data_IF_594078370660
#
_entry.id   IF_594078370660
#
_cell.length_a   1.000
_cell.length_b   1.000
_cell.length_c   1.000
_cell.angle_alpha   90.00
_cell.angle_beta   90.00
_cell.angle_gamma   90.00
#
_symmetry.space_group_name_H-M   'P 1'
#
loop_
_entity.id
_entity.type
_entity.pdbx_description
1 polymer ?
#
# COMPACT_ATOMS: atom_id res chain seq x y z
N UNK A 1 6.99 4.26 -21.01
CA UNK A 1 6.65 4.22 -20.19
C UNK A 1 4.97 3.11 -20.84
N UNK A 2 5.03 2.26 -19.61
CA UNK A 2 3.76 0.78 -20.27
C UNK A 2 3.14 1.72 -19.08
N UNK A 3 1.69 1.91 -19.69
CA UNK A 3 0.40 1.95 -18.91
C UNK A 3 0.11 0.58 -18.50
N UNK A 4 0.36 0.43 -17.27
CA UNK A 4 -0.38 -0.97 -16.88
C UNK A 4 -1.62 -1.87 -17.20
N UNK A 5 -2.58 -0.93 -17.21
CA UNK A 5 -4.01 -0.85 -17.32
C UNK A 5 -4.33 -1.32 -18.51
N UNK A 6 -3.30 -1.51 -19.54
CA UNK A 6 -3.45 -1.73 -20.65
C UNK A 6 -2.74 -3.52 -20.99
N UNK A 7 -1.75 -3.39 -19.91
CA UNK A 7 -1.16 -4.95 -20.14
C UNK A 7 -1.96 -5.87 -19.81
N UNK A 8 -1.95 -6.89 -20.70
CA UNK A 8 -2.66 -8.43 -20.88
C UNK A 8 -1.46 -9.43 -20.43
N UNK A 9 -2.63 -10.57 -19.71
CA UNK A 9 -1.52 -11.73 -20.13
C UNK A 9 -2.50 -12.65 -20.47
N UNK A 10 -2.00 -13.97 -20.92
CA UNK A 10 -2.53 -14.98 -21.43
C UNK A 10 -2.60 -15.96 -20.69
N UNK A 11 -4.03 -16.34 -19.91
CA UNK A 11 -3.76 -17.58 -19.39
C UNK A 11 -4.69 -18.57 -19.97
N UNK A 12 -4.14 -19.64 -20.51
CA UNK A 12 -5.00 -20.98 -21.34
C UNK A 12 -5.70 -19.89 -22.23
N UNK A 13 -6.94 -20.07 -23.01
CA UNK A 13 -6.95 -19.45 -24.15
C UNK A 13 -7.96 -17.79 -23.74
N UNK A 14 -7.76 -17.50 -22.57
CA UNK A 14 -8.58 -16.07 -22.04
C UNK A 14 -7.54 -15.38 -22.07
N UNK A 15 -7.53 -13.71 -22.70
CA UNK A 15 -6.28 -12.80 -22.76
C UNK A 15 -7.16 -11.74 -21.26
N UNK A 16 -6.46 -11.50 -20.20
CA UNK A 16 -6.64 -11.00 -19.59
C UNK A 16 -6.04 -9.74 -18.69
N UNK A 17 -6.67 -8.54 -18.50
CA UNK A 17 -6.92 -7.20 -18.08
C UNK A 17 -5.06 -7.24 -16.97
N UNK A 18 -4.19 -7.15 -16.73
CA UNK A 18 -3.49 -7.04 -15.56
C UNK A 18 -4.11 -6.07 -14.86
N UNK A 19 -4.02 -6.15 -13.45
CA UNK A 19 -4.47 -5.16 -12.28
C UNK A 19 -3.04 -4.89 -11.56
N UNK A 20 -3.46 -3.50 -10.32
CA UNK A 20 -2.67 -3.83 -8.88
C UNK A 20 -2.92 -4.76 -7.97
N UNK A 21 -2.19 -4.95 -7.28
CA UNK A 21 -2.35 -5.52 -6.09
C UNK A 21 -2.26 -4.44 -5.04
N UNK A 22 -3.09 -5.24 -3.65
CA UNK A 22 -2.79 -4.58 -2.37
C UNK A 22 -2.13 -3.77 -1.91
N UNK A 23 -1.11 -4.43 -1.78
CA UNK A 23 0.37 -3.95 -1.71
C UNK A 23 1.05 -2.83 -2.79
N UNK A 24 0.99 -3.10 -4.25
CA UNK A 24 1.25 -2.12 -5.27
C UNK A 24 0.25 -0.68 -4.13
N UNK A 25 -0.54 -0.82 -4.65
CA UNK A 25 -1.94 0.81 -3.96
C UNK A 25 -0.96 0.66 -2.78
N UNK A 26 -0.81 0.19 -1.42
CA UNK A 26 -0.16 0.70 -0.26
C UNK A 26 1.24 1.44 -0.68
N UNK A 27 1.81 0.96 -1.49
CA UNK A 27 3.39 1.47 -1.46
C UNK A 27 3.34 2.98 -2.27
N UNK A 28 2.10 3.07 -3.52
CA UNK A 28 1.96 4.32 -4.02
C UNK A 28 1.34 5.04 -2.97
N UNK A 29 0.04 4.85 -2.25
CA UNK A 29 -0.66 5.89 -1.30
C UNK A 29 0.95 6.34 -0.37
N UNK A 30 2.21 5.04 0.18
CA UNK A 30 2.69 5.70 0.67
C UNK A 30 3.77 6.84 0.52
N UNK A 31 3.88 6.55 -1.18
CA UNK A 31 4.94 7.32 -1.71
C UNK A 31 4.47 8.79 -2.05
N UNK A 32 3.09 9.01 -2.44
CA UNK A 32 2.36 10.32 -2.53
C UNK A 32 2.19 11.06 -1.31
N UNK A 33 2.01 10.58 0.12
CA UNK A 33 1.94 10.53 1.31
C UNK A 33 2.91 11.48 1.90
N UNK A 34 4.22 11.03 1.54
CA UNK A 34 5.43 10.97 1.82
C UNK A 34 5.89 12.32 1.01
N UNK A 35 5.65 12.30 -0.24
CA UNK A 35 5.98 13.29 -1.53
C UNK A 35 5.29 14.82 -0.63
N UNK A 36 4.05 14.14 -0.58
CA UNK A 36 3.25 15.91 -0.15
C UNK A 36 3.65 16.21 1.46
N UNK A 37 4.09 15.12 2.38
CA UNK A 37 4.65 15.53 3.92
C UNK A 37 6.10 16.65 3.71
N UNK A 38 6.64 16.26 3.15
CA UNK A 38 8.06 16.71 2.34
C UNK A 38 8.31 17.64 1.47
N UNK A 39 7.43 17.99 0.69
CA UNK A 39 7.37 19.20 -0.59
C UNK A 39 6.38 19.73 -0.14
N UNK A 40 5.54 19.92 0.90
CA UNK A 40 4.20 20.87 0.87
C UNK A 40 3.65 20.99 -0.43
N UNK A 41 3.56 20.29 -1.42
CA UNK A 41 2.66 20.11 -2.38
C UNK A 41 2.07 18.92 -2.76
N UNK A 42 0.57 18.96 -3.06
CA UNK A 42 -0.46 17.68 -3.38
C UNK A 42 0.38 16.61 -4.36
N UNK A 43 0.72 15.83 -4.07
CA UNK A 43 0.81 14.82 -5.01
C UNK A 43 -0.40 13.27 -5.58
N UNK A 44 -0.30 14.23 -6.81
CA UNK A 44 -1.60 13.47 -7.37
C UNK A 44 -1.23 12.38 -8.00
N UNK A 45 0.02 12.66 -8.98
CA UNK A 45 -0.06 10.81 -9.38
C UNK A 45 1.68 10.84 -8.71
N UNK A 46 2.04 9.15 -8.56
CA UNK A 46 3.33 8.68 -8.04
C UNK A 46 3.68 7.69 -9.04
N UNK A 47 4.83 7.87 -9.39
CA UNK A 47 5.51 6.80 -10.49
C UNK A 47 6.08 5.47 -9.04
N UNK A 48 6.03 4.47 -9.44
CA UNK A 48 6.51 3.10 -8.81
C UNK A 48 7.20 2.10 -9.44
N UNK A 49 8.29 1.76 -8.93
CA UNK A 49 8.92 0.34 -9.68
C UNK A 49 8.43 -0.81 -8.95
N UNK A 50 8.13 -1.84 -9.78
CA UNK A 50 7.27 -2.90 -9.21
C UNK A 50 8.51 -4.08 -9.24
N UNK A 51 8.43 -4.95 -8.09
CA UNK A 51 9.36 -6.24 -7.73
C UNK A 51 9.65 -7.35 -9.29
N UNK A 52 9.18 -7.02 -10.56
CA UNK A 52 9.10 -7.30 -11.95
C UNK A 52 10.26 -6.17 -12.46
N UNK A 53 10.26 -5.20 -11.81
CA UNK A 53 11.62 -4.00 -12.77
C UNK A 53 10.54 -2.95 -13.62
N UNK A 54 9.21 -3.65 -13.32
CA UNK A 54 8.23 -2.61 -14.45
C UNK A 54 7.49 -1.48 -13.99
N UNK A 55 7.90 0.32 -14.61
CA UNK A 55 7.48 1.26 -13.76
C UNK A 55 6.27 1.84 -14.51
N UNK A 56 5.18 2.04 -13.10
CA UNK A 56 3.75 2.39 -13.47
C UNK A 56 3.94 3.30 -12.99
N UNK A 57 2.29 4.35 -13.41
CA UNK A 57 2.52 5.57 -12.60
C UNK A 57 1.00 5.44 -12.25
N UNK A 58 0.38 5.47 -10.68
CA UNK A 58 -1.14 5.27 -10.15
C UNK A 58 -1.24 7.12 -9.74
N UNK A 59 -2.53 7.19 -10.00
CA UNK A 59 -3.60 8.32 -9.53
C UNK A 59 -3.54 8.34 -7.84
N UNK A 60 -3.46 9.25 -7.07
CA UNK A 60 -3.54 9.37 -5.80
C UNK A 60 -4.93 9.82 -5.48
N UNK A 61 -5.31 9.53 -4.07
CA UNK A 61 -6.83 10.55 -3.68
C UNK A 61 -5.99 11.24 -2.51
N UNK A 62 -5.70 12.75 -2.51
CA UNK A 62 -5.24 13.65 -1.08
C UNK A 62 -6.35 13.17 -0.51
N UNK A 63 -6.78 12.80 1.03
CA UNK A 63 -7.46 12.50 1.84
C UNK A 63 -7.14 13.94 2.75
N UNK A 64 -6.40 14.41 3.34
CA UNK A 64 -6.05 14.75 4.65
C UNK A 64 -4.67 15.22 4.81
N UNK A 65 -3.76 16.29 5.25
CA UNK A 65 -2.66 17.32 5.84
C UNK A 65 -2.93 17.79 6.86
N UNK A 66 -1.91 17.37 7.42
CA UNK A 66 -1.49 18.51 8.55
C UNK A 66 0.08 18.87 8.63
N UNK A 67 0.72 19.73 9.41
CA UNK A 67 2.32 19.85 9.98
C UNK A 67 3.18 18.53 9.55
N UNK A 68 2.70 17.24 10.70
CA UNK A 68 3.26 15.91 10.55
C UNK A 68 2.60 14.93 9.87
N UNK A 69 1.65 15.05 9.24
CA UNK A 69 0.82 13.67 8.72
C UNK A 69 0.14 14.37 7.41
N UNK A 70 0.47 13.73 6.51
CA UNK A 70 -0.57 13.71 5.31
C UNK A 70 -1.26 11.91 5.24
N UNK A 71 -2.20 11.94 4.78
CA UNK A 71 -2.97 10.66 4.52
C UNK A 71 -3.47 10.80 2.87
N UNK A 72 -3.05 9.85 2.30
CA UNK A 72 -3.07 9.48 1.02
C UNK A 72 -3.66 8.07 0.56
N UNK A 73 -4.34 7.93 -0.55
CA UNK A 73 -4.90 6.95 -1.16
C UNK A 73 -5.22 6.79 -2.31
N UNK A 74 -5.19 4.88 -3.18
CA UNK A 74 -5.69 4.57 -4.55
C UNK A 74 -6.23 3.88 -4.40
N UNK A 75 -7.33 4.05 -5.24
CA UNK A 75 -8.48 3.05 -5.74
C UNK A 75 -8.12 1.91 -6.11
N UNK A 76 -8.25 0.95 -5.87
CA UNK A 76 -7.43 -0.44 -6.64
C UNK A 76 -7.91 -0.95 -7.56
N UNK A 77 -7.61 -1.21 -8.83
CA UNK A 77 -8.06 -1.63 -9.91
C UNK A 77 -7.26 -3.08 -10.19
N UNK A 78 -8.17 -4.37 -10.08
CA UNK A 78 -7.84 -5.69 -9.83
C UNK A 78 -7.37 -6.31 -11.63
N UNK A 79 -7.90 -5.37 -12.29
CA UNK A 79 -7.89 -6.17 -13.65
C UNK A 79 -8.77 -6.90 -13.81
N UNK A 80 -8.71 -8.03 -14.59
CA UNK A 80 -9.72 -9.22 -14.69
C UNK A 80 -9.60 -9.97 -13.69
N UNK A 81 -8.82 -9.98 -12.65
CA UNK A 81 -8.80 -11.47 -11.61
C UNK A 81 -10.27 -10.82 -10.63
N UNK A 82 -10.68 -11.86 -10.08
CA UNK A 82 -12.16 -11.43 -9.02
C UNK A 82 -11.40 -11.34 -7.99
N UNK A 83 -11.03 -10.32 -7.74
CA UNK A 83 -10.32 -10.10 -6.22
C UNK A 83 -11.13 -9.13 -5.42
N UNK A 84 -12.00 -9.48 -4.77
CA UNK A 84 -12.62 -8.49 -3.50
C UNK A 84 -12.16 -7.25 -3.05
N UNK A 85 -11.43 -6.84 -2.67
CA UNK A 85 -10.27 -5.53 -3.04
C UNK A 85 -10.38 -4.78 -4.05
N UNK A 86 -11.09 -5.48 -4.99
CA UNK A 86 -11.08 -4.51 -6.05
C UNK A 86 -12.40 -3.19 -5.96
N UNK A 87 -11.73 -2.25 -6.61
CA UNK A 87 -12.69 -0.93 -6.07
C UNK A 87 -12.27 -0.75 -4.68
N UNK A 88 -11.79 -1.11 -3.77
CA UNK A 88 -11.23 -0.55 -2.49
C UNK A 88 -10.35 1.02 -2.29
N UNK A 89 -10.00 2.15 -1.40
CA UNK A 89 -9.48 2.69 -1.01
C UNK A 89 -8.37 2.34 -0.22
N UNK A 90 -7.28 1.83 -0.67
CA UNK A 90 -6.12 1.39 0.04
C UNK A 90 -5.35 2.76 0.34
N UNK A 91 -5.30 2.68 1.33
CA UNK A 91 -4.44 4.51 1.93
C UNK A 91 -3.44 3.87 3.10
N UNK A 92 -2.55 4.95 2.98
CA UNK A 92 -1.03 4.80 3.86
C UNK A 92 -1.63 6.66 4.22
N UNK A 93 -1.19 6.77 5.49
CA UNK A 93 -0.54 7.78 6.78
C UNK A 93 0.58 8.11 6.82
N UNK A 94 1.38 8.71 6.59
CA UNK A 94 2.77 9.17 6.90
C UNK A 94 2.78 10.28 7.58
N UNK A 95 3.92 10.07 9.04
CA UNK A 95 4.06 10.79 10.44
C UNK A 95 5.60 11.25 9.89
N UNK A 96 6.09 12.15 10.11
CA UNK A 96 7.40 12.66 10.98
C UNK A 96 7.39 12.10 11.97
N UNK A 97 8.54 11.43 12.42
CA UNK A 97 8.98 10.77 13.73
C UNK A 97 10.40 12.07 14.30
N UNK A 98 10.84 11.49 15.56
CA UNK A 98 12.14 12.08 15.85
C UNK A 98 13.24 11.03 15.90
N UNK A 99 12.83 9.98 15.15
CA UNK A 99 14.03 8.83 15.12
C UNK A 99 14.43 9.01 13.58
N UNK A 100 15.44 7.72 13.19
CA UNK A 100 16.05 8.04 12.24
C UNK A 100 15.49 6.80 11.04
N UNK A 101 14.14 5.84 11.37
CA UNK A 101 14.31 4.72 11.15
C UNK A 101 12.86 5.13 10.36
N UNK A 102 12.44 4.06 9.31
CA UNK A 102 11.26 4.13 8.65
C UNK A 102 10.17 2.81 9.17
N UNK A 103 9.63 3.43 9.89
CA UNK A 103 8.29 2.39 10.90
C UNK A 103 7.25 2.44 10.11
N UNK A 104 6.39 0.61 9.71
CA UNK A 104 5.65 0.74 9.15
C UNK A 104 4.62 -0.18 10.03
N UNK A 105 3.23 0.23 9.75
CA UNK A 105 2.60 -0.55 10.52
C UNK A 105 1.03 -1.00 9.70
N UNK A 106 -0.40 -1.51 10.20
CA UNK A 106 -1.66 -1.43 9.42
C UNK A 106 -2.25 -0.85 10.74
N UNK A 107 -3.01 0.35 10.29
CA UNK A 107 -4.32 0.49 11.02
C UNK A 107 -5.59 -0.09 11.01
N UNK A 108 -6.81 0.63 10.66
CA UNK A 108 -8.04 0.34 10.35
C UNK A 108 -8.12 -0.25 9.42
N UNK A 109 -8.51 -1.17 9.25
CA UNK A 109 -9.13 -2.46 8.33
C UNK A 109 -7.90 -3.19 7.22
N UNK A 110 -6.61 -3.13 7.82
CA UNK A 110 -5.54 -4.14 8.13
C UNK A 110 -5.79 -4.97 9.26
N UNK A 111 -5.44 -6.25 8.71
CA UNK A 111 -5.42 -7.27 9.92
C UNK A 111 -4.37 -7.29 10.49
N UNK A 112 -4.25 -8.46 11.83
CA UNK A 112 -3.25 -8.81 12.59
C UNK A 112 -3.23 -10.28 12.87
N UNK A 113 -1.83 -10.23 12.57
CA UNK A 113 -1.48 -11.81 12.68
C UNK A 113 -1.55 -12.74 14.05
N UNK A 114 -2.20 -13.45 14.05
CA UNK A 114 -2.98 -13.94 14.87
C UNK A 114 -2.82 -15.80 15.91
N UNK A 115 -2.30 -16.20 14.75
CA UNK A 115 -1.35 -17.88 14.49
C UNK A 115 0.22 -17.54 13.96
N UNK A 116 1.23 -18.73 14.05
CA UNK A 116 2.16 -18.85 13.95
C UNK A 116 1.83 -19.94 12.32
N UNK A 117 2.86 -19.32 11.50
CA UNK A 117 3.21 -19.69 10.30
C UNK A 117 3.32 -18.69 9.05
N UNK A 118 2.52 -17.83 9.61
CA UNK A 118 2.25 -16.57 8.19
C UNK A 118 3.66 -15.76 8.22
N UNK A 119 3.42 -15.10 7.02
CA UNK A 119 4.72 -14.34 6.45
C UNK A 119 5.08 -13.80 7.37
N UNK A 120 4.41 -12.27 8.51
CA UNK A 120 4.64 -11.85 9.63
C UNK A 120 3.92 -12.49 11.10
N UNK A 121 5.12 -12.05 12.02
CA UNK A 121 4.94 -12.86 13.46
C UNK A 121 3.47 -12.71 14.00
N UNK A 122 3.50 -13.27 14.90
CA UNK A 122 2.04 -12.82 15.80
C UNK A 122 2.18 -11.61 16.57
N UNK A 123 0.81 -10.74 16.50
CA UNK A 123 0.69 -9.48 16.92
C UNK A 123 1.20 -8.14 15.64
N UNK A 124 1.67 -8.93 14.74
CA UNK A 124 2.46 -7.94 13.72
C UNK A 124 1.00 -7.37 12.54
N UNK A 125 0.66 -6.10 11.97
CA UNK A 125 0.29 -6.08 10.88
C UNK A 125 0.15 -7.43 10.08
N UNK A 126 -0.56 -7.49 9.21
CA UNK A 126 -0.67 -8.32 8.10
C UNK A 126 -0.22 -7.69 6.88
N UNK A 127 0.71 -7.06 6.90
CA UNK A 127 1.26 -6.49 5.49
C UNK A 127 2.52 -6.91 5.02
N UNK A 128 2.35 -8.24 4.17
CA UNK A 128 3.37 -9.22 4.36
C UNK A 128 5.36 -8.87 3.53
N UNK A 129 5.80 -9.05 3.52
CA UNK A 129 7.42 -9.28 2.85
C UNK A 129 7.76 -8.18 2.20
N UNK A 130 7.00 -8.77 0.64
CA UNK A 130 7.07 -8.18 -0.28
C UNK A 130 6.39 -6.35 -0.34
N UNK A 131 4.74 -6.10 -0.09
CA UNK A 131 4.59 -5.12 0.04
C UNK A 131 5.55 -4.34 1.12
N UNK A 132 5.71 -4.62 2.39
CA UNK A 132 6.81 -3.90 3.17
C UNK A 132 7.98 -3.59 2.72
N UNK A 133 8.41 -3.97 1.83
CA UNK A 133 9.65 -3.98 1.25
C UNK A 133 9.47 -2.67 0.06
N UNK A 134 8.35 -2.70 -0.65
CA UNK A 134 7.95 -1.81 -1.59
C UNK A 134 7.52 -0.67 -1.02
N UNK A 135 6.75 -0.58 0.25
CA UNK A 135 6.30 0.69 1.42
C UNK A 135 8.00 1.06 1.46
N UNK A 136 8.60 0.59 2.53
CA UNK A 136 10.10 1.01 2.81
C UNK A 136 10.59 1.57 1.76
N UNK A 137 10.72 0.98 0.22
CA UNK A 137 11.36 1.93 -0.91
C UNK A 137 11.19 2.63 -1.52
N UNK A 138 9.91 2.97 -1.83
CA UNK A 138 8.92 4.24 -1.91
C UNK A 138 9.01 5.53 -0.86
N UNK A 139 9.20 5.00 0.12
CA UNK A 139 9.40 6.15 1.44
C UNK A 139 10.60 6.36 1.73
N UNK A 140 11.78 5.80 1.50
CA UNK A 140 13.27 6.04 1.39
C UNK A 140 13.52 6.48 0.28
N UNK A 141 13.21 6.57 -1.07
CA UNK A 141 13.63 7.01 -2.19
C UNK A 141 13.12 8.30 -2.06
N UNK A 142 11.75 8.79 -1.64
CA UNK A 142 11.08 10.47 -1.19
C UNK A 142 12.10 10.80 -0.23
N UNK A 143 12.34 10.24 1.20
CA UNK A 143 13.47 10.68 2.17
C UNK A 143 14.63 11.46 1.63
N UNK A 144 15.02 10.37 0.48
CA UNK A 144 16.52 10.76 -0.02
C UNK A 144 16.46 11.91 -1.36
N UNK A 145 15.40 11.73 -1.98
CA UNK A 145 15.23 12.94 -2.46
C UNK A 145 14.96 14.47 -1.87
N UNK A 146 14.44 14.31 -0.85
CA UNK A 146 14.12 15.77 0.28
C UNK A 146 14.99 15.86 1.46
N UNK A 147 16.25 15.22 1.03
CA UNK A 147 16.89 15.30 2.12
C UNK A 147 16.90 15.06 3.69
N UNK A 148 15.35 14.40 3.90
CA UNK A 148 14.67 14.32 5.17
C UNK A 148 15.65 13.25 5.75
N UNK A 149 16.45 14.05 6.91
CA UNK A 149 17.48 13.06 7.91
C UNK A 149 16.57 12.36 8.69
N UNK A 150 15.73 12.74 9.57
CA UNK A 150 14.45 12.03 10.10
C UNK A 150 13.80 10.70 10.02
N UNK A 151 13.27 10.17 10.81
CA UNK A 151 12.46 9.14 10.05
C UNK A 151 10.79 9.28 10.07
N UNK A 152 10.38 8.65 9.08
CA UNK A 152 8.66 8.53 9.22
C UNK A 152 7.96 7.70 9.32
N UNK A 153 6.90 7.32 10.26
CA UNK A 153 6.25 6.37 10.28
C UNK A 153 4.76 5.82 9.02
N UNK A 154 4.91 5.27 8.72
CA UNK A 154 3.54 4.75 7.50
C UNK A 154 2.78 3.59 8.37
N UNK A 155 1.69 4.20 8.22
CA UNK A 155 0.45 3.07 8.87
C UNK A 155 -0.51 2.97 7.55
N UNK A 156 -0.53 1.93 7.32
CA UNK A 156 -1.27 1.51 6.42
C UNK A 156 -2.70 1.00 6.43
N UNK A 157 -3.89 1.87 5.97
CA UNK A 157 -5.35 1.71 6.59
C UNK A 157 -6.57 1.44 5.58
N UNK A 158 -7.28 0.46 5.32
CA UNK A 158 -8.35 0.07 4.16
C UNK A 158 -9.77 0.67 4.91
N UNK A 159 -10.69 1.61 4.54
CA UNK A 159 -11.97 1.77 5.38
C UNK A 159 -12.58 1.01 4.48
N UNK A 160 -13.51 0.22 5.29
CA UNK A 160 -14.01 -1.19 5.03
C UNK A 160 -13.90 -1.94 4.91
N UNK A 161 -12.32 -2.22 5.06
CA UNK A 161 -11.69 -3.10 4.77
C UNK A 161 -11.67 -4.89 5.96
N UNK A 162 -12.22 -4.39 7.53
CA UNK A 162 -12.86 -5.00 8.35
C UNK A 162 -14.17 -5.62 7.74
N UNK A 163 -15.16 -5.19 7.06
CA UNK A 163 -16.12 -5.32 6.56
C UNK A 163 -15.76 -7.03 5.31
N UNK A 164 -15.27 -6.78 4.64
CA UNK A 164 -14.50 -7.25 3.74
C UNK A 164 -13.61 -8.18 4.02
N UNK A 165 -12.95 -8.33 4.59
CA UNK A 165 -11.83 -9.33 5.60
C UNK A 165 -12.78 -10.54 6.17
N UNK A 166 -13.94 -10.44 6.30
CA UNK A 166 -15.13 -11.16 6.72
C UNK A 166 -15.46 -12.32 5.58
N UNK A 167 -15.75 -11.73 4.50
CA UNK A 167 -15.67 -12.37 3.36
C UNK A 167 -14.73 -12.99 2.81
N UNK A 168 -13.28 -13.27 3.11
CA UNK A 168 -12.17 -14.03 2.87
C UNK A 168 -12.34 -14.94 3.64
N UNK A 169 -10.81 -15.75 3.44
CA UNK A 169 -10.34 -16.64 4.35
C UNK A 169 -9.53 -16.31 5.45
N UNK A 170 -9.23 -14.77 5.39
CA UNK A 170 -8.36 -14.33 6.08
C UNK A 170 -8.71 -14.55 7.52
N UNK A 171 -9.47 -14.76 8.64
CA UNK A 171 -9.95 -14.92 9.87
C UNK A 171 -9.38 -16.64 10.05
N UNK A 172 -9.59 -17.38 9.01
CA UNK A 172 -9.48 -18.53 9.44
C UNK A 172 -8.16 -18.92 9.44
N UNK A 173 -7.63 -18.54 8.24
CA UNK A 173 -6.06 -18.07 8.31
C UNK A 173 -5.00 -18.08 9.17
N UNK A 174 -5.69 -17.00 10.41
CA UNK A 174 -5.65 -16.59 11.50
C UNK A 174 -4.94 -14.46 11.36
N UNK A 175 -5.67 -14.10 10.14
CA UNK A 175 -5.84 -12.53 10.48
C UNK A 175 -6.57 -12.49 10.61
N UNK A 176 -6.76 -11.05 11.62
CA UNK A 176 -7.92 -10.76 12.45
C UNK A 176 -8.09 -9.32 11.94
N UNK A 177 -9.21 -9.08 12.14
CA UNK A 177 -9.75 -7.36 11.93
C UNK A 177 -9.45 -6.93 10.73
N UNK A 178 -8.88 -7.57 9.88
CA UNK A 178 -9.09 -6.91 8.83
C UNK A 178 -8.06 -7.71 7.76
N UNK A 179 -7.90 -7.09 6.37
CA UNK A 179 -7.09 -7.39 4.93
C UNK A 179 -5.54 -7.56 5.02
N UNK A 180 -5.24 -8.68 4.84
CA UNK A 180 -3.60 -8.67 4.14
C UNK A 180 -3.33 -7.35 3.19
N UNK A 181 -1.68 -7.33 3.26
CA UNK A 181 -1.42 -6.46 2.19
C UNK A 181 -0.47 -7.12 1.80
#
# INVERSE_FOLDING_TARGET
MIDYRRKTVIKGQQELRCGYTTGTCAAAAAKAAAVTLLSGEICRDVSLQLPGGEHIILETEFLECNENCVKCGVIKDAGDDPDITNGLLICAAVEKTEGETILIDGGMGVGRVTKPGLDQPVGAAAINSVPRKMIHEAVEDVRRQYAWEKGLKVTVFIPNGKEKAEKTLNPMLGIVGGLSV
#
